data_IF_189617124895
#
_entry.id   IF_189617124895
#
_cell.length_a   1.000
_cell.length_b   1.000
_cell.length_c   1.000
_cell.angle_alpha   90.00
_cell.angle_beta   90.00
_cell.angle_gamma   90.00
#
_symmetry.space_group_name_H-M   'P 1'
#
loop_
_entity.id
_entity.type
_entity.pdbx_description
1 polymer ?
#
# COMPACT_ATOMS: atom_id res chain seq x y z
N UNK A 1 23.53 -0.72 7.44
CA UNK A 1 22.49 -1.51 7.60
C UNK A 1 20.96 -0.88 7.66
N UNK A 2 20.48 -2.17 7.39
CA UNK A 2 19.02 -2.24 7.56
C UNK A 2 18.06 -1.89 8.65
N UNK A 3 17.32 -1.65 8.81
CA UNK A 3 16.30 -1.52 10.08
C UNK A 3 14.82 -2.08 9.43
N UNK A 4 14.07 -2.59 10.86
CA UNK A 4 12.40 -2.95 10.39
C UNK A 4 12.25 -2.83 11.43
N UNK A 5 10.71 -2.29 11.69
CA UNK A 5 9.98 -2.20 12.53
C UNK A 5 8.73 -3.06 12.58
N UNK A 6 7.73 -4.20 13.27
CA UNK A 6 6.48 -4.66 13.11
C UNK A 6 5.77 -4.56 14.42
N UNK A 7 4.60 -4.55 13.68
CA UNK A 7 3.42 -4.48 15.01
C UNK A 7 2.34 -5.72 14.97
N UNK A 8 2.50 -6.60 15.67
CA UNK A 8 1.34 -7.73 15.53
C UNK A 8 1.96 -8.36 14.26
N UNK A 9 3.03 -8.60 14.15
CA UNK A 9 3.99 -9.61 12.78
C UNK A 9 3.56 -8.99 11.67
N UNK A 10 2.74 -7.83 11.51
CA UNK A 10 2.87 -6.78 10.35
C UNK A 10 3.97 -5.64 10.04
N UNK A 11 4.84 -5.55 9.40
CA UNK A 11 5.79 -4.77 8.56
C UNK A 11 5.26 -3.45 9.04
N UNK A 12 5.39 -2.33 9.51
CA UNK A 12 5.40 -0.84 9.95
C UNK A 12 6.18 -0.40 9.18
N UNK A 13 7.24 -0.47 9.19
CA UNK A 13 8.91 0.04 8.60
C UNK A 13 10.19 -0.38 8.33
N UNK A 14 10.07 -0.02 7.36
CA UNK A 14 11.88 -0.44 7.07
C UNK A 14 12.82 1.08 6.16
N UNK A 15 13.41 0.71 7.22
CA UNK A 15 14.74 1.64 6.41
C UNK A 15 16.14 1.08 5.62
N UNK A 16 17.15 1.82 4.91
CA UNK A 16 17.87 1.60 4.59
C UNK A 16 19.32 2.23 5.55
N UNK A 17 20.49 2.17 4.74
CA UNK A 17 21.74 2.35 5.47
C UNK A 17 21.76 3.80 5.56
N UNK A 18 21.40 4.70 4.90
CA UNK A 18 21.10 6.30 4.47
C UNK A 18 20.07 6.97 5.56
N UNK A 19 19.60 5.54 6.14
CA UNK A 19 18.25 6.68 6.51
C UNK A 19 16.86 6.67 6.01
N UNK A 20 17.14 6.39 4.96
CA UNK A 20 15.64 6.60 3.77
C UNK A 20 15.12 5.26 4.45
N UNK A 21 13.63 5.85 5.13
CA UNK A 21 12.63 4.95 5.49
C UNK A 21 11.43 4.90 4.62
N UNK A 22 10.72 3.86 4.32
CA UNK A 22 8.71 3.28 4.12
C UNK A 22 8.40 3.57 5.36
N UNK A 23 7.34 3.51 5.38
CA UNK A 23 6.25 3.17 6.29
C UNK A 23 5.15 2.03 5.88
N UNK A 24 4.07 1.56 6.54
CA UNK A 24 3.18 1.07 6.23
C UNK A 24 1.49 1.25 7.48
N UNK A 25 0.62 1.89 7.07
CA UNK A 25 -0.32 2.03 7.79
C UNK A 25 -1.35 0.51 7.46
N UNK A 26 -1.12 0.02 8.74
CA UNK A 26 -2.31 -1.64 8.15
C UNK A 26 -3.96 -1.43 8.51
N UNK A 27 -4.78 -1.94 7.46
CA UNK A 27 -6.24 -2.20 8.15
C UNK A 27 -6.57 -3.77 7.82
N UNK A 28 -7.81 -4.28 8.91
CA UNK A 28 -8.04 -5.87 8.14
C UNK A 28 -9.38 -5.48 7.37
N UNK A 29 -9.31 -5.64 6.21
CA UNK A 29 -10.31 -5.53 5.19
C UNK A 29 -10.62 -6.84 4.84
N UNK A 30 -11.73 -7.38 4.81
CA UNK A 30 -12.05 -8.89 3.98
C UNK A 30 -11.75 -9.76 5.05
N UNK A 31 -11.66 -9.85 6.33
CA UNK A 31 -10.81 -10.44 7.51
C UNK A 31 -9.39 -10.44 7.14
N UNK A 32 -9.04 -10.04 6.43
CA UNK A 32 -7.26 -10.09 6.17
C UNK A 32 -6.37 -8.46 6.32
N UNK A 33 -5.35 -8.79 6.44
CA UNK A 33 -4.26 -7.40 6.55
C UNK A 33 -4.05 -6.56 5.46
N UNK A 34 -4.55 -5.57 4.66
CA UNK A 34 -4.14 -5.10 3.83
C UNK A 34 -3.46 -3.36 4.19
N UNK A 35 -2.33 -3.01 3.07
CA UNK A 35 -1.75 -1.88 3.74
C UNK A 35 -2.64 -0.62 2.97
N UNK A 36 -2.90 0.37 3.93
CA UNK A 36 -4.25 1.35 3.04
C UNK A 36 -3.31 2.79 3.33
N UNK A 37 -2.19 2.58 3.70
CA UNK A 37 -0.94 4.02 3.34
C UNK A 37 0.27 3.45 3.73
N UNK A 38 1.25 4.05 2.36
CA UNK A 38 2.55 3.82 2.03
C UNK A 38 3.09 4.94 2.08
N UNK A 39 4.10 5.61 3.32
CA UNK A 39 4.45 6.83 2.98
C UNK A 39 6.85 6.77 2.83
N UNK A 40 6.92 7.45 2.18
CA UNK A 40 8.60 7.62 2.55
C UNK A 40 9.08 8.74 3.33
N UNK A 41 10.67 8.83 3.51
CA UNK A 41 11.11 9.91 4.53
C UNK A 41 11.56 11.20 3.42
N UNK A 42 11.04 10.83 2.24
CA UNK A 42 11.51 11.49 1.18
C UNK A 42 10.36 12.54 0.21
N UNK A 43 8.73 12.24 0.58
CA UNK A 43 7.63 12.56 0.74
C UNK A 43 6.77 12.24 -0.03
N UNK A 44 7.10 11.09 -0.69
CA UNK A 44 6.37 10.12 -1.23
C UNK A 44 4.85 9.90 -0.09
N UNK A 45 3.43 10.01 -0.16
CA UNK A 45 2.30 8.99 0.48
C UNK A 45 1.48 8.99 -0.56
N UNK A 46 1.19 7.18 -0.38
CA UNK A 46 0.09 6.77 -1.24
C UNK A 46 -1.05 6.05 -0.33
N UNK A 47 -2.34 6.16 -0.42
CA UNK A 47 -3.21 5.93 0.21
C UNK A 47 -4.07 4.80 -0.88
N UNK A 48 -4.31 3.54 -0.50
CA UNK A 48 -4.67 2.73 -1.03
C UNK A 48 -6.20 2.34 -0.82
N UNK A 49 -7.42 2.28 -1.45
CA UNK A 49 -9.03 1.96 -1.53
C UNK A 49 -8.78 0.30 -2.29
N UNK A 50 -9.68 -0.21 -1.51
CA UNK A 50 -9.88 -1.63 -2.17
C UNK A 50 -11.39 -1.85 -2.12
N UNK A 51 -11.84 -1.92 -3.29
CA UNK A 51 -13.08 -2.45 -3.88
C UNK A 51 -13.11 -3.95 -4.37
N UNK A 52 -13.21 -5.03 -2.66
CA UNK A 52 -13.45 -6.36 -3.02
C UNK A 52 -14.31 -6.84 -4.75
N UNK A 53 -15.67 -6.17 -4.59
CA UNK A 53 -16.53 -6.54 -5.12
C UNK A 53 -16.44 -6.08 -6.62
N UNK A 54 -16.51 -4.85 -6.98
CA UNK A 54 -15.63 -4.69 -8.29
C UNK A 54 -14.52 -5.39 -8.76
N UNK A 55 -13.74 -6.19 -7.87
CA UNK A 55 -12.49 -6.41 -7.73
C UNK A 55 -11.00 -5.32 -8.40
N UNK A 56 -11.06 -4.37 -8.04
CA UNK A 56 -10.39 -2.75 -8.24
C UNK A 56 -9.67 -2.50 -6.84
N UNK A 57 -7.99 -1.89 -7.31
CA UNK A 57 -7.57 -1.17 -5.85
C UNK A 57 -7.59 0.06 -6.70
N UNK A 58 -7.63 1.23 -6.04
CA UNK A 58 -7.35 2.71 -6.23
C UNK A 58 -5.82 3.37 -5.36
N UNK A 59 -5.30 3.73 -6.25
CA UNK A 59 -4.11 4.30 -5.65
C UNK A 59 -4.47 5.42 -5.57
N UNK A 60 -4.56 6.88 -4.37
CA UNK A 60 -4.21 8.02 -4.51
C UNK A 60 -2.83 8.69 -3.89
N UNK A 61 -1.86 9.42 -5.01
CA UNK A 61 -0.70 9.93 -4.17
C UNK A 61 -0.94 11.40 -3.86
N UNK A 62 0.43 11.96 -3.37
CA UNK A 62 0.31 12.95 -2.83
C UNK A 62 -0.22 14.35 -3.43
N UNK A 63 -0.58 14.06 -4.59
CA UNK A 63 -0.69 15.63 -5.45
C UNK A 63 -2.17 15.36 -6.08
N UNK A 64 -3.12 14.31 -5.03
CA UNK A 64 -4.42 13.71 -5.59
C UNK A 64 -4.94 13.15 -6.71
N UNK A 65 -3.36 12.62 -7.28
CA UNK A 65 -3.75 11.99 -8.90
C UNK A 65 -4.17 10.28 -8.64
N UNK A 66 -5.10 9.72 -9.04
CA UNK A 66 -5.60 8.50 -8.85
C UNK A 66 -5.11 7.42 -10.18
N UNK A 67 -4.55 6.51 -9.71
CA UNK A 67 -4.64 4.85 -10.53
C UNK A 67 -5.72 4.09 -10.21
N UNK A 68 -6.08 3.40 -10.93
CA UNK A 68 -6.81 2.62 -10.94
C UNK A 68 -6.24 1.17 -11.28
N UNK A 69 -6.39 -0.12 -10.48
CA UNK A 69 -6.36 -1.22 -11.35
C UNK A 69 -7.41 -2.21 -10.84
N UNK A 70 -7.85 -2.77 -11.76
CA UNK A 70 -8.87 -3.94 -11.93
C UNK A 70 -8.81 -5.57 -12.59
N UNK A 71 -9.15 -6.22 -11.84
CA UNK A 71 -8.37 -7.49 -12.04
C UNK A 71 -9.72 -8.41 -11.97
N UNK A 72 -9.46 -9.44 -12.96
CA UNK A 72 -10.16 -10.89 -13.31
C UNK A 72 -10.41 -11.53 -12.00
N UNK A 73 -11.44 -12.40 -11.71
CA UNK A 73 -11.53 -13.71 -10.56
C UNK A 73 -10.58 -14.67 -10.14
N UNK A 74 -9.46 -14.74 -11.10
CA UNK A 74 -7.79 -15.42 -10.74
C UNK A 74 -7.03 -14.28 -10.38
N UNK A 75 -7.13 -13.16 -9.96
CA UNK A 75 -6.44 -12.00 -9.46
C UNK A 75 -5.13 -11.70 -10.10
N UNK A 76 -5.28 -11.80 -12.15
CA UNK A 76 -4.67 -10.78 -12.68
C UNK A 76 -5.51 -9.81 -12.78
N UNK A 77 -4.64 -8.74 -13.18
CA UNK A 77 -4.72 -7.53 -13.68
C UNK A 77 -5.22 -7.74 -15.42
N UNK A 78 -6.20 -6.89 -15.51
CA UNK A 78 -6.93 -6.72 -16.76
C UNK A 78 -7.02 -5.76 -16.98
N UNK A 79 -6.84 -4.43 -16.44
CA UNK A 79 -7.16 -2.99 -16.89
C UNK A 79 -6.42 -2.12 -15.80
N UNK A 80 -5.76 -1.26 -16.21
CA UNK A 80 -5.14 0.06 -15.38
C UNK A 80 -5.11 0.99 -15.96
N UNK A 81 -5.35 2.25 -15.56
CA UNK A 81 -4.81 4.22 -15.41
C UNK A 81 -4.09 4.31 -15.20
#
# INVERSE_FOLDING_TARGET
>A
MRTFSYTDGLMTRHANALGLGCEYRWEVLDDKPRVVEHWTSDGEHLHFDYDFEARQTRVTDVLGRCAEVTYNKDRRVIAST
#
